data_IF_596534107740
#
_entry.id   IF_596534107740
#
_cell.length_a   1.000
_cell.length_b   1.000
_cell.length_c   1.000
_cell.angle_alpha   90.00
_cell.angle_beta   90.00
_cell.angle_gamma   90.00
#
_symmetry.space_group_name_H-M   'P 1'
#
loop_
_entity.id
_entity.type
_entity.pdbx_description
1 polymer ?
#
# COMPACT_ATOMS: atom_id res chain seq x y z
N UNK A 1 -2.52 30.74 -32.31
CA UNK A 1 -1.68 29.62 -32.77
C UNK A 1 -1.82 28.61 -32.43
N UNK A 2 -2.48 27.29 -32.92
CA UNK A 2 -2.59 26.24 -31.94
C UNK A 2 -1.67 25.39 -30.82
N UNK A 3 -1.74 25.21 -29.88
CA UNK A 3 -0.55 24.92 -28.77
C UNK A 3 -0.26 23.66 -28.69
N UNK A 4 -0.77 22.53 -29.28
CA UNK A 4 -0.94 21.08 -28.69
C UNK A 4 -0.10 20.31 -30.38
N UNK A 5 0.87 20.13 -30.09
CA UNK A 5 2.16 19.44 -31.05
C UNK A 5 2.00 17.81 -30.31
N UNK A 6 1.89 17.50 -29.11
CA UNK A 6 1.76 16.21 -29.06
C UNK A 6 0.77 15.41 -29.44
N UNK A 7 -0.41 16.12 -29.62
CA UNK A 7 -1.27 15.51 -30.35
C UNK A 7 -1.27 14.13 -31.25
N UNK A 8 -0.24 15.14 -32.51
CA UNK A 8 0.00 14.55 -34.07
C UNK A 8 2.14 13.60 -33.43
N UNK A 9 2.04 13.21 -32.72
CA UNK A 9 3.33 12.23 -32.53
C UNK A 9 2.80 11.27 -32.45
N UNK A 10 3.37 10.60 -32.91
CA UNK A 10 3.60 8.75 -33.09
C UNK A 10 3.87 7.93 -31.49
N UNK A 11 4.45 8.62 -31.09
CA UNK A 11 5.24 8.36 -29.91
C UNK A 11 4.33 8.43 -28.86
N UNK A 12 3.39 9.20 -29.19
CA UNK A 12 2.30 9.84 -27.73
C UNK A 12 0.95 9.02 -26.88
N UNK A 13 1.25 8.13 -26.13
CA UNK A 13 0.30 7.36 -25.21
C UNK A 13 -0.89 7.78 -25.16
N UNK A 14 -1.11 8.99 -25.19
CA UNK A 14 -2.61 9.10 -25.42
C UNK A 14 -3.44 9.54 -26.43
N UNK A 15 -2.38 8.84 -27.56
CA UNK A 15 -2.90 9.04 -28.78
C UNK A 15 -4.31 7.34 -28.98
N UNK A 16 -5.27 8.03 -29.42
CA UNK A 16 -6.02 6.74 -29.25
C UNK A 16 -5.64 5.23 -30.39
N UNK A 17 -4.85 5.66 -31.57
CA UNK A 17 -3.85 4.71 -31.95
C UNK A 17 -2.92 3.69 -31.45
N UNK A 18 -2.07 4.14 -30.43
CA UNK A 18 -1.41 3.63 -29.59
C UNK A 18 -1.66 2.56 -28.25
N UNK A 19 -2.92 4.08 -27.78
CA UNK A 19 -3.83 3.11 -26.58
C UNK A 19 -4.23 1.43 -27.20
N UNK A 20 -5.22 1.77 -28.41
CA UNK A 20 -5.46 0.84 -29.17
C UNK A 20 -4.45 -0.47 -29.36
N UNK A 21 -3.49 0.20 -29.89
CA UNK A 21 -2.17 -1.10 -29.87
C UNK A 21 -1.62 -1.86 -28.70
N UNK A 22 -1.96 -0.84 -27.40
CA UNK A 22 -1.61 -1.24 -25.95
C UNK A 22 -2.64 -2.26 -25.63
N UNK A 23 -3.94 -2.16 -26.22
CA UNK A 23 -4.88 -2.81 -25.71
C UNK A 23 -5.08 -4.36 -26.50
N UNK A 24 -4.04 -4.62 -27.55
CA UNK A 24 -4.52 -5.05 -28.67
C UNK A 24 -3.16 -6.45 -28.12
N UNK A 25 -2.10 -5.59 -27.59
CA UNK A 25 -0.92 -6.40 -27.08
C UNK A 25 -1.37 -7.03 -25.53
N UNK A 26 -1.94 -6.05 -24.67
CA UNK A 26 -2.61 -6.46 -23.47
C UNK A 26 -3.35 -7.71 -23.64
N UNK A 27 -4.53 -7.72 -24.47
CA UNK A 27 -5.27 -8.67 -24.81
C UNK A 27 -4.68 -10.33 -25.36
N UNK A 28 -3.44 -9.76 -26.18
CA UNK A 28 -2.84 -11.07 -26.75
C UNK A 28 -2.48 -11.70 -25.52
N UNK A 29 -1.45 -11.02 -24.64
CA UNK A 29 -0.89 -11.12 -22.90
C UNK A 29 -1.87 -12.31 -22.87
N UNK A 30 -2.79 -11.82 -22.11
CA UNK A 30 -4.18 -12.00 -21.74
C UNK A 30 -4.82 -13.71 -22.22
N UNK A 31 -4.89 -13.73 -23.10
CA UNK A 31 -5.08 -14.67 -24.45
C UNK A 31 -4.09 -15.96 -23.75
N UNK A 32 -2.83 -15.56 -24.11
CA UNK A 32 -1.50 -16.62 -23.81
C UNK A 32 -1.75 -17.29 -22.67
N UNK A 33 -1.78 -16.19 -21.32
CA UNK A 33 -1.91 -16.31 -19.92
C UNK A 33 -2.93 -17.14 -19.65
N UNK A 34 -4.42 -17.07 -20.22
CA UNK A 34 -5.70 -17.75 -20.00
C UNK A 34 -5.34 -18.77 -20.63
N UNK A 35 -4.94 -19.11 -22.10
CA UNK A 35 -4.42 -20.57 -22.71
C UNK A 35 -3.47 -21.41 -21.65
N UNK A 36 -2.87 -20.95 -20.85
CA UNK A 36 -1.58 -21.42 -19.88
C UNK A 36 -2.31 -21.95 -18.49
N UNK A 37 -2.99 -21.24 -18.22
CA UNK A 37 -3.91 -21.44 -17.18
C UNK A 37 -4.63 -22.40 -17.26
N UNK A 38 -5.47 -22.88 -18.30
CA UNK A 38 -6.73 -24.25 -18.69
C UNK A 38 -5.79 -25.23 -18.99
N UNK A 39 -4.66 -25.11 -19.42
CA UNK A 39 -3.12 -26.45 -19.49
C UNK A 39 -3.46 -26.75 -17.97
N UNK A 40 -3.24 -25.75 -17.32
CA UNK A 40 -2.50 -25.97 -15.61
C UNK A 40 -3.53 -26.68 -15.16
N UNK A 41 -4.67 -26.00 -15.37
CA UNK A 41 -6.09 -27.00 -14.64
C UNK A 41 -6.63 -28.34 -15.08
N UNK A 42 -5.90 -27.86 -16.11
CA UNK A 42 -6.30 -29.21 -17.03
C UNK A 42 -5.15 -30.73 -16.69
N UNK A 43 -3.71 -30.38 -16.31
CA UNK A 43 -2.85 -31.13 -15.51
C UNK A 43 -3.57 -31.66 -14.01
N UNK A 44 -3.67 -30.54 -13.73
CA UNK A 44 -4.25 -30.51 -12.02
C UNK A 44 -5.55 -31.76 -11.84
N UNK A 45 -6.10 -31.62 -12.82
CA UNK A 45 -7.53 -32.22 -12.96
C UNK A 45 -7.09 -33.58 -13.47
N UNK A 46 -6.30 -34.07 -14.06
CA UNK A 46 -5.64 -35.06 -14.44
C UNK A 46 -5.13 -35.91 -13.73
N UNK A 47 -4.02 -34.84 -12.73
CA UNK A 47 -3.71 -35.58 -11.59
C UNK A 47 -4.41 -36.22 -10.47
N UNK A 48 -5.66 -35.04 -10.37
CA UNK A 48 -6.77 -35.32 -9.42
C UNK A 48 -7.40 -36.92 -9.94
N UNK A 49 -7.24 -37.19 -11.31
CA UNK A 49 -8.25 -38.36 -11.69
C UNK A 49 -6.91 -39.59 -11.31
N UNK A 50 -5.90 -39.37 -11.53
CA UNK A 50 -5.03 -40.55 -12.03
C UNK A 50 -4.51 -40.84 -10.22
N UNK A 51 -5.00 -40.09 -8.65
CA UNK A 51 -4.28 -39.93 -7.58
C UNK A 51 -5.79 -41.06 -7.28
N UNK A 52 -7.09 -40.87 -8.03
CA UNK A 52 -8.38 -41.02 -7.29
C UNK A 52 -8.36 -43.04 -8.36
N UNK A 53 -7.75 -43.28 -8.99
CA UNK A 53 -7.40 -44.59 -10.09
C UNK A 53 -6.64 -45.40 -9.19
N UNK A 54 -5.75 -44.41 -8.45
CA UNK A 54 -4.82 -45.29 -7.61
C UNK A 54 -2.80 -45.33 -8.80
N UNK A 55 -2.94 -44.68 -9.43
CA UNK A 55 -2.10 -44.26 -9.75
C UNK A 55 -1.20 -43.60 -9.34
N UNK A 56 0.34 -43.60 -8.86
CA UNK A 56 1.28 -42.34 -8.74
C UNK A 56 1.00 -41.68 -9.64
N UNK A 57 0.91 -40.00 -9.33
CA UNK A 57 1.24 -39.22 -10.19
C UNK A 57 2.35 -38.74 -10.44
N UNK A 58 2.94 -38.52 -11.67
CA UNK A 58 4.57 -38.25 -12.23
C UNK A 58 5.05 -37.02 -11.32
N UNK A 59 5.76 -36.88 -11.06
CA UNK A 59 6.21 -35.73 -10.24
C UNK A 59 6.62 -35.17 -11.35
N UNK A 60 5.66 -33.39 -10.69
CA UNK A 60 5.65 -32.40 -11.76
C UNK A 60 6.67 -31.76 -12.39
N UNK A 61 7.06 -31.18 -13.52
CA UNK A 61 8.17 -30.72 -14.23
C UNK A 61 8.37 -29.13 -13.14
N UNK A 62 9.43 -29.18 -13.02
CA UNK A 62 9.92 -27.74 -12.06
C UNK A 62 9.35 -26.69 -12.78
N UNK A 63 9.43 -25.94 -11.97
CA UNK A 63 8.36 -24.72 -11.98
C UNK A 63 9.14 -23.68 -13.04
N UNK A 64 8.74 -23.48 -14.60
CA UNK A 64 9.73 -22.76 -15.47
C UNK A 64 10.43 -21.79 -14.75
N UNK A 65 11.74 -22.03 -14.28
CA UNK A 65 12.92 -20.99 -13.88
C UNK A 65 12.24 -19.50 -13.86
N UNK A 66 11.65 -18.72 -12.79
CA UNK A 66 11.69 -17.54 -13.12
C UNK A 66 12.63 -16.84 -13.65
N UNK A 67 12.54 -16.26 -14.22
CA UNK A 67 14.27 -15.23 -15.30
C UNK A 67 15.09 -14.70 -13.78
N UNK A 68 15.33 -15.86 -12.85
CA UNK A 68 16.01 -14.82 -11.98
C UNK A 68 17.19 -13.93 -12.32
N UNK A 69 17.65 -12.81 -11.60
CA UNK A 69 18.22 -11.51 -11.92
C UNK A 69 19.13 -12.23 -12.41
N UNK A 70 19.91 -12.55 -13.84
CA UNK A 70 20.98 -12.91 -14.32
C UNK A 70 22.20 -13.19 -13.24
N UNK A 71 22.57 -14.15 -12.84
CA UNK A 71 23.38 -14.20 -12.09
C UNK A 71 24.65 -13.66 -12.45
N UNK A 72 25.55 -13.08 -12.74
CA UNK A 72 26.59 -12.82 -13.89
C UNK A 72 27.87 -13.70 -13.32
N UNK A 73 27.74 -14.62 -12.97
CA UNK A 73 28.71 -15.81 -12.36
C UNK A 73 28.73 -17.12 -13.89
N UNK A 74 27.39 -17.04 -14.73
CA UNK A 74 27.19 -17.75 -15.62
C UNK A 74 27.92 -17.59 -17.25
N UNK A 75 28.49 -16.17 -17.30
CA UNK A 75 29.24 -15.79 -18.41
C UNK A 75 30.64 -16.45 -18.42
N UNK A 76 31.04 -16.78 -16.99
CA UNK A 76 32.58 -16.72 -17.26
C UNK A 76 33.08 -18.30 -17.77
N UNK A 77 31.99 -19.07 -18.01
CA UNK A 77 32.43 -20.21 -18.75
C UNK A 77 32.39 -19.57 -20.46
N UNK A 78 31.31 -19.08 -20.95
CA UNK A 78 31.89 -18.66 -22.45
C UNK A 78 32.83 -17.53 -23.00
N UNK A 79 33.81 -16.86 -21.88
CA UNK A 79 34.41 -15.75 -21.96
C UNK A 79 35.82 -16.45 -22.60
N UNK A 80 36.12 -17.85 -22.03
CA UNK A 80 37.60 -18.02 -22.44
C UNK A 80 37.50 -18.48 -23.63
N UNK A 81 36.50 -18.86 -24.22
CA UNK A 81 36.63 -19.30 -25.67
C UNK A 81 36.47 -17.69 -26.90
N UNK A 82 36.20 -16.95 -25.99
CA UNK A 82 35.78 -15.60 -27.18
C UNK A 82 37.18 -14.68 -27.30
N UNK A 83 38.82 -15.08 -26.61
CA UNK A 83 39.75 -14.75 -26.73
C UNK A 83 40.35 -14.94 -27.97
N UNK A 84 39.93 -16.22 -28.97
CA UNK A 84 40.52 -16.91 -30.01
C UNK A 84 39.98 -16.61 -30.88
N UNK A 85 38.52 -15.94 -31.69
CA UNK A 85 38.09 -15.01 -32.25
C UNK A 85 37.92 -14.07 -32.65
N UNK A 86 38.93 -12.96 -33.08
CA UNK A 86 38.21 -11.89 -33.16
C UNK A 86 37.61 -11.63 -34.73
N UNK A 87 36.66 -11.75 -34.78
CA UNK A 87 36.36 -11.73 -36.23
C UNK A 87 36.92 -10.95 -37.50
N UNK A 88 37.34 -11.76 -38.30
CA UNK A 88 38.28 -10.98 -39.59
C UNK A 88 37.50 -10.27 -40.18
N UNK A 89 38.22 -9.21 -40.90
CA UNK A 89 37.45 -8.08 -42.26
C UNK A 89 37.62 -9.33 -43.37
N UNK A 90 36.12 -8.89 -44.40
CA UNK A 90 36.38 -9.03 -45.22
C UNK A 90 37.41 -8.54 -46.10
N UNK A 91 38.68 -9.18 -47.30
CA UNK A 91 38.79 -8.15 -48.26
C UNK A 91 37.61 -8.25 -49.44
N UNK A 92 38.41 -6.53 -50.31
CA UNK A 92 37.00 -5.62 -51.43
C UNK A 92 37.34 -6.88 -52.56
N UNK A 93 35.94 -6.91 -52.47
CA UNK A 93 35.62 -8.17 -53.54
C UNK A 93 35.66 -9.29 -53.20
N UNK A 94 35.64 -9.65 -52.18
CA UNK A 94 35.51 -11.32 -51.53
C UNK A 94 33.93 -11.80 -51.31
N UNK A 95 33.33 -12.92 -51.87
CA UNK A 95 32.53 -12.90 -51.89
C UNK A 95 31.70 -14.23 -50.39
N UNK A 96 30.42 -14.15 -49.77
CA UNK A 96 30.71 -14.70 -48.73
C UNK A 96 30.65 -16.32 -48.55
N UNK A 97 30.59 -17.14 -49.43
CA UNK A 97 31.52 -18.18 -49.58
C UNK A 97 32.95 -18.73 -49.85
N UNK A 98 33.19 -17.43 -50.64
CA UNK A 98 34.79 -17.41 -50.76
C UNK A 98 35.72 -17.31 -49.41
N UNK A 99 35.00 -16.28 -48.51
CA UNK A 99 35.36 -15.92 -47.30
C UNK A 99 35.30 -16.69 -46.34
N UNK A 100 34.31 -18.12 -46.55
CA UNK A 100 34.63 -19.21 -45.54
C UNK A 100 35.31 -19.98 -45.92
N UNK A 101 35.45 -20.31 -46.74
CA UNK A 101 36.71 -21.20 -47.43
C UNK A 101 38.20 -20.87 -46.89
N UNK A 102 38.86 -19.34 -47.15
CA UNK A 102 39.56 -19.10 -46.74
C UNK A 102 39.79 -18.95 -45.41
N UNK A 103 38.70 -18.99 -44.83
CA UNK A 103 39.07 -19.35 -42.82
C UNK A 103 39.35 -20.94 -42.75
N UNK A 104 38.59 -21.54 -43.40
CA UNK A 104 38.59 -22.76 -42.96
C UNK A 104 39.97 -23.14 -43.22
N UNK A 105 40.40 -23.12 -44.52
CA UNK A 105 42.02 -22.77 -45.11
C UNK A 105 43.35 -22.50 -44.04
N UNK A 106 42.93 -21.28 -43.75
CA UNK A 106 44.17 -21.02 -42.58
C UNK A 106 43.92 -21.34 -41.25
N UNK A 107 42.72 -21.84 -40.59
CA UNK A 107 42.21 -22.44 -39.74
C UNK A 107 43.06 -24.09 -39.52
N UNK A 108 42.68 -24.75 -41.02
CA UNK A 108 43.38 -26.14 -40.97
C UNK A 108 44.95 -26.52 -40.94
N UNK A 109 45.48 -24.71 -41.63
CA UNK A 109 47.12 -24.44 -41.28
C UNK A 109 47.64 -24.58 -40.11
N UNK A 110 46.79 -23.92 -39.39
CA UNK A 110 47.34 -23.47 -37.77
C UNK A 110 47.57 -24.91 -36.67
N UNK A 111 46.34 -25.43 -37.22
CA UNK A 111 45.95 -26.80 -36.75
C UNK A 111 47.00 -27.99 -36.83
N UNK A 112 47.50 -28.00 -38.64
CA UNK A 112 48.97 -28.58 -38.65
C UNK A 112 50.20 -28.20 -38.67
N UNK A 113 50.41 -26.88 -38.08
CA UNK A 113 51.69 -26.16 -37.66
C UNK A 113 51.66 -26.77 -36.40
N UNK A 114 50.29 -26.46 -35.42
CA UNK A 114 50.67 -26.63 -34.06
C UNK A 114 50.64 -27.97 -33.94
N UNK A 115 50.24 -29.29 -34.79
CA UNK A 115 50.28 -30.65 -34.57
C UNK A 115 51.93 -30.83 -35.02
N UNK A 116 52.67 -30.10 -35.77
CA UNK A 116 54.28 -30.33 -36.19
C UNK A 116 54.98 -29.95 -35.12
N UNK A 117 54.58 -28.74 -34.46
CA UNK A 117 55.19 -28.39 -32.65
C UNK A 117 55.21 -29.67 -31.90
N UNK A 118 53.78 -29.78 -31.75
CA UNK A 118 53.86 -30.89 -30.69
C UNK A 118 54.50 -32.15 -31.41
N UNK A 119 54.57 -32.58 -32.31
CA UNK A 119 55.42 -33.72 -33.17
C UNK A 119 57.06 -33.62 -32.60
N UNK A 120 57.65 -32.12 -33.18
CA UNK A 120 59.30 -31.49 -32.62
C UNK A 120 59.45 -31.97 -31.56
N UNK A 121 58.31 -31.61 -30.60
CA UNK A 121 58.29 -31.86 -29.09
C UNK A 121 58.48 -33.51 -28.60
N UNK A 122 58.14 -34.42 -29.49
CA UNK A 122 58.38 -35.81 -29.79
C UNK A 122 59.29 -36.59 -29.71
N UNK A 123 60.15 -35.87 -30.63
CA UNK A 123 61.20 -35.97 -30.99
C UNK A 123 62.64 -35.47 -30.91
N UNK A 124 62.91 -35.70 -29.08
CA UNK A 124 63.76 -35.26 -27.72
C UNK A 124 64.92 -36.29 -28.50
N UNK A 125 65.98 -36.13 -28.87
CA UNK A 125 66.91 -37.32 -28.89
C UNK A 125 67.95 -37.11 -27.82
N UNK A 126 66.70 -37.75 -26.62
CA UNK A 126 67.63 -37.92 -25.04
C UNK A 126 67.82 -39.54 -25.30
N UNK A 127 69.07 -39.68 -24.79
CA UNK A 127 69.50 -41.53 -24.76
C UNK A 127 68.57 -42.49 -23.57
N UNK A 128 67.82 -43.39 -24.35
CA UNK A 128 66.43 -43.59 -24.09
C UNK A 128 67.28 -44.73 -22.71
N UNK A 129 68.24 -44.81 -22.41
CA UNK A 129 68.67 -45.59 -20.97
C UNK A 129 69.72 -44.77 -20.58
N UNK A 130 69.56 -44.92 -18.82
CA UNK A 130 70.44 -44.14 -17.81
C UNK A 130 71.83 -44.95 -18.21
N UNK A 131 72.49 -44.10 -17.42
CA UNK A 131 74.61 -44.22 -17.29
C UNK A 131 74.59 -45.87 -16.95
N UNK A 132 73.57 -46.16 -15.95
CA UNK A 132 73.19 -47.32 -15.47
C UNK A 132 72.52 -48.54 -15.73
N UNK A 133 72.04 -48.19 -17.24
CA UNK A 133 71.67 -49.19 -18.37
C UNK A 133 70.12 -49.78 -17.90
N UNK A 134 69.26 -49.26 -17.41
CA UNK A 134 68.08 -49.05 -17.43
C UNK A 134 67.34 -48.11 -18.25
N UNK A 135 66.02 -48.41 -18.47
CA UNK A 135 65.14 -47.45 -19.32
C UNK A 135 64.69 -46.49 -18.53
N UNK A 136 65.20 -45.08 -19.04
CA UNK A 136 64.40 -44.06 -18.54
C UNK A 136 63.12 -43.59 -19.29
N UNK A 137 62.15 -43.97 -19.17
CA UNK A 137 61.07 -43.66 -19.96
C UNK A 137 60.59 -41.80 -19.28
N UNK A 138 61.33 -41.26 -18.57
CA UNK A 138 60.90 -40.05 -18.15
C UNK A 138 62.65 -39.51 -17.84
N UNK A 139 62.80 -38.41 -18.97
CA UNK A 139 64.23 -38.06 -18.73
C UNK A 139 64.51 -37.09 -17.63
N UNK A 140 64.67 -37.19 -16.68
CA UNK A 140 65.36 -36.68 -15.42
C UNK A 140 66.30 -35.24 -16.42
N UNK A 141 65.72 -34.18 -15.63
CA UNK A 141 66.44 -32.74 -16.42
C UNK A 141 67.20 -32.67 -14.79
N UNK A 142 68.35 -32.58 -15.19
CA UNK A 142 69.57 -32.24 -14.00
C UNK A 142 68.67 -30.66 -13.32
N UNK A 143 68.54 -30.56 -12.44
CA UNK A 143 68.03 -29.41 -11.83
C UNK A 143 69.29 -28.35 -11.46
N UNK A 144 69.01 -27.41 -12.16
CA UNK A 144 70.04 -26.06 -11.69
C UNK A 144 70.61 -25.78 -10.71
N UNK A 145 71.93 -25.83 -11.06
CA UNK A 145 73.09 -25.61 -9.54
C UNK A 145 72.75 -24.74 -8.55
N UNK A 146 72.82 -25.39 -7.44
CA UNK A 146 72.44 -24.82 -6.35
C UNK A 146 72.72 -23.18 -6.02
N UNK A 147 71.82 -22.28 -6.40
CA UNK A 147 71.68 -21.06 -6.00
C UNK A 147 71.57 -20.81 -4.38
N UNK A 148 72.85 -19.97 -3.94
CA UNK A 148 73.13 -19.59 -2.58
C UNK A 148 71.60 -18.81 -1.84
N UNK A 149 71.32 -19.23 -0.87
CA UNK A 149 70.34 -20.18 -0.43
C UNK A 149 69.73 -18.62 -0.05
N UNK A 150 69.13 -17.83 -0.17
CA UNK A 150 69.01 -16.22 -0.04
C UNK A 150 67.55 -16.64 1.08
N UNK A 151 68.10 -15.98 2.68
CA UNK A 151 67.43 -16.05 3.57
C UNK A 151 66.01 -15.40 3.63
N UNK A 152 65.75 -14.53 3.05
CA UNK A 152 64.28 -13.96 2.81
C UNK A 152 63.73 -14.90 1.85
N UNK A 153 64.06 -15.77 1.02
CA UNK A 153 63.76 -16.10 0.20
C UNK A 153 62.75 -17.97 0.56
N UNK A 154 64.15 -18.06 1.65
CA UNK A 154 63.93 -19.50 2.44
C UNK A 154 62.66 -19.19 3.67
N UNK A 155 62.16 -17.67 4.17
CA UNK A 155 61.10 -17.16 5.05
C UNK A 155 59.75 -17.61 3.85
N UNK A 156 60.14 -16.74 3.37
CA UNK A 156 58.76 -16.83 2.05
C UNK A 156 58.12 -17.83 1.82
N UNK A 157 59.02 -18.86 1.34
CA UNK A 157 58.78 -20.46 1.28
C UNK A 157 58.55 -21.13 2.43
N UNK A 158 58.68 -20.87 3.38
CA UNK A 158 58.18 -21.37 4.91
C UNK A 158 56.99 -20.71 4.85
N UNK A 159 56.65 -19.50 4.57
CA UNK A 159 55.05 -19.01 4.75
C UNK A 159 54.47 -19.77 4.18
N UNK A 160 54.60 -19.77 2.50
CA UNK A 160 54.11 -20.41 1.65
C UNK A 160 53.46 -21.73 2.00
N UNK A 161 54.88 -22.68 2.70
CA UNK A 161 54.14 -23.92 2.71
C UNK A 161 53.44 -23.88 4.10
N UNK A 162 53.76 -23.17 5.38
CA UNK A 162 52.91 -23.08 6.08
C UNK A 162 51.29 -22.69 5.76
N UNK A 163 51.30 -21.96 4.76
CA UNK A 163 50.11 -21.31 4.53
C UNK A 163 49.04 -22.42 3.75
N UNK A 164 50.06 -23.48 2.62
CA UNK A 164 49.40 -24.23 1.83
C UNK A 164 49.02 -25.88 2.64
N UNK A 165 49.64 -26.17 4.30
CA UNK A 165 49.56 -26.65 4.83
C UNK A 165 48.17 -26.55 5.88
N UNK A 166 48.22 -24.75 6.19
CA UNK A 166 46.86 -24.54 6.35
C UNK A 166 45.60 -25.13 5.97
N UNK A 167 46.21 -24.78 4.52
CA UNK A 167 44.97 -24.96 3.93
C UNK A 167 44.01 -26.38 3.55
N UNK A 168 45.44 -27.16 3.79
CA UNK A 168 44.66 -28.89 3.89
C UNK A 168 44.40 -29.85 5.31
N UNK A 169 45.28 -28.84 6.21
CA UNK A 169 44.95 -29.46 7.91
C UNK A 169 44.35 -28.85 8.54
N UNK A 170 43.19 -29.72 9.65
CA UNK A 170 42.72 -28.58 10.85
C UNK A 170 43.38 -29.01 11.98
N UNK A 171 44.49 -28.45 12.06
CA UNK A 171 45.17 -27.76 13.06
C UNK A 171 44.66 -26.67 14.20
N UNK A 172 44.62 -27.21 15.58
CA UNK A 172 44.22 -26.21 16.54
C UNK A 172 44.80 -24.27 16.58
N UNK A 173 45.58 -24.70 16.19
CA UNK A 173 46.40 -23.59 15.89
C UNK A 173 46.26 -22.66 15.14
N UNK A 174 45.67 -23.23 13.45
CA UNK A 174 45.13 -22.36 12.43
C UNK A 174 43.61 -21.95 12.71
N UNK A 175 42.96 -22.40 13.92
CA UNK A 175 41.73 -21.73 14.35
C UNK A 175 41.33 -20.05 14.65
N UNK A 176 42.92 -19.72 14.89
CA UNK A 176 42.72 -18.70 14.97
C UNK A 176 42.22 -16.93 14.49
N UNK A 177 42.36 -18.07 12.72
CA UNK A 177 42.04 -17.54 11.95
C UNK A 177 43.42 -17.00 10.78
N UNK A 178 43.00 -16.45 9.81
CA UNK A 178 44.42 -16.16 8.92
C UNK A 178 45.12 -15.33 9.29
N UNK A 179 46.42 -15.63 9.69
CA UNK A 179 47.50 -14.87 10.06
C UNK A 179 47.60 -14.06 11.67
N UNK A 180 46.52 -14.54 12.62
CA UNK A 180 46.53 -14.53 13.93
C UNK A 180 47.23 -15.46 14.22
N UNK A 181 48.49 -15.08 15.75
CA UNK A 181 49.04 -15.60 16.51
C UNK A 181 48.22 -16.18 17.53
N UNK A 182 48.44 -17.39 18.26
CA UNK A 182 47.93 -18.04 18.97
C UNK A 182 47.66 -17.28 20.46
N UNK A 183 48.01 -15.73 20.52
CA UNK A 183 47.93 -15.39 21.62
C UNK A 183 47.18 -13.77 21.73
N UNK A 184 47.11 -13.52 20.44
CA UNK A 184 45.99 -12.35 19.76
C UNK A 184 44.68 -12.43 20.59
N UNK A 185 43.75 -11.68 21.61
CA UNK A 185 42.86 -11.49 22.03
C UNK A 185 41.77 -11.52 20.85
N UNK A 186 41.19 -12.76 20.36
CA UNK A 186 40.05 -13.44 19.66
C UNK A 186 38.92 -11.50 19.27
N UNK A 187 38.48 -10.99 18.20
CA UNK A 187 37.60 -10.29 18.15
C UNK A 187 36.20 -9.92 18.97
N UNK A 188 35.68 -11.30 19.54
CA UNK A 188 34.44 -11.07 20.20
C UNK A 188 34.78 -10.91 21.97
N UNK A 189 36.48 -10.81 22.21
CA UNK A 189 36.62 -11.15 23.62
C UNK A 189 37.30 -9.07 23.60
N UNK A 190 37.25 -8.50 22.90
CA UNK A 190 37.68 -6.93 23.10
C UNK A 190 36.16 -6.18 23.08
N UNK A 191 35.75 -6.75 23.27
CA UNK A 191 34.07 -5.99 23.70
C UNK A 191 33.57 -6.59 24.61
N UNK A 192 34.19 -7.08 25.47
CA UNK A 192 33.72 -7.47 26.90
C UNK A 192 33.07 -6.01 28.26
N UNK A 193 33.70 -5.21 28.13
CA UNK A 193 33.93 -3.89 28.71
C UNK A 193 32.55 -2.95 28.56
N UNK A 194 32.18 -2.93 27.15
CA UNK A 194 31.34 -1.85 26.85
C UNK A 194 30.39 -2.14 26.12
N UNK A 195 29.82 -3.51 26.17
CA UNK A 195 28.80 -3.91 25.38
C UNK A 195 27.19 -4.12 26.23
N UNK A 196 27.38 -3.31 26.89
CA UNK A 196 25.84 -2.76 28.04
C UNK A 196 24.83 -1.42 27.64
N UNK A 197 25.42 -0.71 26.64
CA UNK A 197 24.91 0.78 26.49
C UNK A 197 24.31 0.48 24.99
N UNK A 198 23.15 0.18 24.90
CA UNK A 198 21.99 0.23 23.29
C UNK A 198 22.57 1.92 22.11
N UNK A 199 23.31 2.25 23.27
CA UNK A 199 23.58 3.70 22.21
C UNK A 199 24.98 3.74 21.60
N UNK A 200 25.70 2.88 22.16
CA UNK A 200 27.08 2.70 20.84
C UNK A 200 26.96 2.76 19.46
N UNK A 201 26.39 2.86 18.89
CA UNK A 201 26.47 2.33 17.29
C UNK A 201 27.40 3.78 17.39
N UNK A 202 28.54 3.74 16.71
CA UNK A 202 28.91 4.73 16.42
C UNK A 202 28.81 5.61 14.93
N UNK A 203 28.42 6.89 15.46
CA UNK A 203 27.24 7.90 14.54
C UNK A 203 28.35 8.27 13.64
N UNK A 204 29.39 7.92 13.58
CA UNK A 204 30.90 8.06 12.62
C UNK A 204 30.69 7.94 11.16
N UNK A 205 30.86 8.12 9.88
CA UNK A 205 30.77 7.52 9.15
C UNK A 205 32.03 7.22 8.84
N UNK A 206 32.07 5.98 7.23
CA UNK A 206 33.34 6.17 6.95
C UNK A 206 34.41 6.54 6.75
N UNK A 207 34.34 7.91 6.65
CA UNK A 207 35.19 9.17 6.76
C UNK A 207 35.62 9.88 8.09
N UNK A 208 34.99 9.12 9.10
CA UNK A 208 34.91 9.63 10.56
C UNK A 208 33.73 11.19 11.17
N UNK A 209 33.07 11.59 9.88
CA UNK A 209 32.10 12.76 10.19
C UNK A 209 30.38 12.07 10.74
N UNK A 210 30.04 12.83 11.72
CA UNK A 210 28.68 12.45 12.60
C UNK A 210 28.13 12.46 11.49
N UNK A 211 26.84 11.52 11.60
CA UNK A 211 25.92 11.54 10.37
C UNK A 211 24.70 11.84 11.49
N UNK A 212 23.95 12.68 11.57
CA UNK A 212 22.76 12.55 12.82
C UNK A 212 21.56 11.66 12.43
N UNK A 213 21.53 11.12 10.81
CA UNK A 213 20.17 10.31 10.67
C UNK A 213 21.02 9.23 10.87
N UNK A 214 22.05 8.50 10.53
CA UNK A 214 22.54 7.04 10.50
C UNK A 214 22.02 6.23 12.22
N UNK A 215 22.17 6.88 13.27
CA UNK A 215 21.03 6.06 14.49
C UNK A 215 19.86 5.95 13.67
N UNK A 216 18.82 6.24 13.00
CA UNK A 216 17.69 6.39 12.97
C UNK A 216 17.34 5.54 12.09
N UNK A 217 18.65 5.29 10.86
CA UNK A 217 18.50 4.44 9.58
C UNK A 217 18.88 2.90 9.99
N UNK A 218 19.75 2.99 10.96
CA UNK A 218 20.06 1.91 11.79
C UNK A 218 19.53 1.40 12.61
N UNK A 219 18.48 1.80 13.47
CA UNK A 219 17.19 1.50 13.87
C UNK A 219 16.23 0.84 13.28
N UNK A 220 15.86 2.16 11.75
CA UNK A 220 15.05 1.34 10.93
C UNK A 220 15.44 -0.11 10.41
N UNK A 221 17.12 -0.28 10.09
CA UNK A 221 17.17 -1.20 9.84
C UNK A 221 17.07 -2.34 10.72
N UNK A 222 17.41 -2.03 11.90
CA UNK A 222 16.65 -3.67 12.63
C UNK A 222 15.51 -3.33 13.31
N UNK A 223 14.44 -2.63 13.32
CA UNK A 223 13.05 -2.47 12.93
C UNK A 223 12.52 -3.14 11.56
N UNK A 224 13.70 -3.32 10.36
CA UNK A 224 12.89 -4.19 8.95
C UNK A 224 13.11 -5.35 9.56
N UNK A 225 14.55 -5.84 10.07
CA UNK A 225 14.99 -7.35 10.70
C UNK A 225 14.13 -7.92 11.50
N UNK A 226 13.35 -7.13 12.77
CA UNK A 226 12.38 -7.52 13.74
C UNK A 226 11.35 -7.90 13.45
N UNK A 227 10.63 -9.20 13.10
CA UNK A 227 9.09 -10.05 12.75
C UNK A 227 8.37 -9.20 13.65
N UNK A 228 9.11 -8.76 15.01
CA UNK A 228 7.82 -7.82 15.85
C UNK A 228 7.39 -6.42 15.76
N UNK A 229 8.49 -5.91 15.46
CA UNK A 229 8.69 -4.84 14.75
C UNK A 229 7.35 -4.18 13.82
N UNK A 230 7.49 -5.64 12.56
CA UNK A 230 7.02 -5.50 11.53
C UNK A 230 5.21 -5.86 11.79
N UNK A 231 5.16 -6.71 12.84
CA UNK A 231 3.69 -6.70 13.78
C UNK A 231 3.26 -5.95 14.32
N UNK A 232 4.40 -4.79 14.74
CA UNK A 232 3.78 -3.53 15.54
C UNK A 232 3.13 -2.21 14.34
N UNK A 233 3.81 -2.32 13.53
CA UNK A 233 3.64 -1.73 12.48
C UNK A 233 2.38 -1.78 11.82
N UNK A 234 2.25 -3.31 11.85
CA UNK A 234 0.76 -3.67 11.35
C UNK A 234 -0.58 -2.99 12.42
N UNK A 235 -0.02 -3.35 13.23
CA UNK A 235 -1.51 -3.11 14.60
C UNK A 235 -1.63 -1.59 14.50
N UNK A 236 -0.69 -1.06 14.39
CA UNK A 236 -0.69 0.35 14.23
C UNK A 236 -1.52 1.05 13.63
N UNK A 237 -1.21 0.13 11.56
CA UNK A 237 -2.30 0.95 10.89
C UNK A 237 -2.94 0.34 10.98
N UNK A 238 -3.77 -0.74 11.72
CA UNK A 238 -4.84 -0.93 11.74
C UNK A 238 -6.07 -0.22 12.62
N UNK A 239 -5.40 0.26 13.48
CA UNK A 239 -5.56 1.25 14.63
C UNK A 239 -5.86 2.17 14.19
N UNK A 240 -5.06 2.80 13.37
CA UNK A 240 -5.00 4.33 12.01
C UNK A 240 -6.34 4.37 11.25
N UNK A 241 -6.34 3.60 10.96
CA UNK A 241 -7.54 3.06 10.14
C UNK A 241 -9.18 2.62 10.72
N UNK A 242 -9.21 2.23 11.75
CA UNK A 242 -10.01 2.53 13.16
C UNK A 242 -10.55 3.68 13.32
N UNK A 243 -9.42 4.05 13.64
CA UNK A 243 -9.40 5.81 14.57
C UNK A 243 -10.29 6.53 12.84
N UNK A 244 -9.76 6.43 11.91
CA UNK A 244 -9.98 7.08 10.62
C UNK A 244 -11.88 6.75 10.82
N UNK A 245 -12.09 5.87 10.12
CA UNK A 245 -13.69 5.13 10.33
C UNK A 245 -14.38 5.96 11.25
N UNK A 246 -13.94 5.75 12.58
CA UNK A 246 -14.83 6.31 13.92
C UNK A 246 -15.00 7.78 13.58
N UNK A 247 -13.56 8.91 12.77
CA UNK A 247 -14.06 10.13 12.32
C UNK A 247 -14.78 10.18 11.11
N UNK A 248 -14.77 9.58 10.62
CA UNK A 248 -16.05 9.53 9.32
C UNK A 248 -17.08 9.28 9.68
N UNK A 249 -17.50 8.35 10.55
CA UNK A 249 -18.69 7.70 11.04
C UNK A 249 -19.20 9.03 11.77
N UNK A 250 -18.65 9.94 12.51
CA UNK A 250 -18.64 10.99 13.66
C UNK A 250 -19.05 12.02 12.59
N UNK A 251 -18.43 12.47 11.67
CA UNK A 251 -18.64 13.64 10.65
C UNK A 251 -20.28 13.01 9.59
N UNK A 252 -20.35 11.74 9.16
CA UNK A 252 -21.18 11.01 8.17
C UNK A 252 -22.63 11.35 9.55
N UNK A 253 -22.17 11.21 10.67
CA UNK A 253 -23.46 11.46 11.59
C UNK A 253 -24.19 13.00 12.13
N UNK A 254 -23.23 13.67 12.16
CA UNK A 254 -23.31 15.05 12.19
C UNK A 254 -23.79 15.66 11.01
N UNK A 255 -23.65 15.22 9.81
CA UNK A 255 -24.20 15.80 8.48
C UNK A 255 -25.29 15.36 8.31
N UNK A 256 -25.69 14.18 8.98
CA UNK A 256 -27.28 13.29 9.21
C UNK A 256 -28.28 14.16 9.83
N UNK A 257 -27.24 14.50 10.76
CA UNK A 257 -28.42 15.30 12.17
C UNK A 257 -28.79 16.87 11.88
N UNK A 258 -27.35 17.43 11.26
CA UNK A 258 -27.33 19.03 10.25
C UNK A 258 -28.53 18.68 9.40
N UNK A 259 -28.37 17.79 8.35
CA UNK A 259 -29.49 17.96 7.44
C UNK A 259 -31.26 17.27 7.83
N UNK A 260 -31.33 16.71 9.05
CA UNK A 260 -32.51 16.02 10.21
C UNK A 260 -32.79 17.50 10.74
N UNK A 261 -32.02 18.56 11.17
CA UNK A 261 -32.57 19.87 12.03
C UNK A 261 -32.85 20.57 10.71
N UNK A 262 -32.31 20.45 9.91
CA UNK A 262 -32.84 21.35 8.48
C UNK A 262 -34.26 21.39 7.65
N UNK A 263 -34.47 19.74 7.55
CA UNK A 263 -35.79 19.35 7.31
C UNK A 263 -36.49 20.20 8.37
N UNK A 264 -36.10 19.69 9.01
CA UNK A 264 -37.49 20.01 10.73
C UNK A 264 -37.74 21.68 10.44
N UNK A 265 -36.41 22.07 10.15
CA UNK A 265 -36.72 23.61 10.23
C UNK A 265 -37.71 23.72 8.72
N UNK A 266 -37.18 23.30 7.81
CA UNK A 266 -37.74 24.01 6.53
C UNK A 266 -39.17 22.95 6.73
N UNK A 267 -39.53 22.04 7.67
CA UNK A 267 -40.75 21.63 7.74
C UNK A 267 -41.91 22.48 8.54
N UNK A 268 -41.31 23.14 9.45
CA UNK A 268 -41.49 23.64 10.56
C UNK A 268 -42.16 25.41 9.83
N UNK A 269 -41.41 25.95 9.08
CA UNK A 269 -41.89 27.03 7.73
C UNK A 269 -42.76 26.96 7.34
N UNK A 270 -42.74 25.44 6.75
CA UNK A 270 -43.89 25.17 5.89
C UNK A 270 -44.85 25.15 6.41
N UNK A 271 -45.22 24.21 7.70
CA UNK A 271 -46.41 24.61 8.46
C UNK A 271 -46.92 26.10 8.65
N UNK A 272 -45.79 26.87 9.16
CA UNK A 272 -46.47 28.47 9.75
C UNK A 272 -47.02 28.92 8.02
N UNK A 273 -46.29 28.83 6.96
CA UNK A 273 -46.52 29.51 5.79
C UNK A 273 -48.19 28.51 5.62
N UNK A 274 -48.67 27.64 5.49
CA UNK A 274 -49.50 26.99 5.55
C UNK A 274 -50.98 27.70 6.73
N UNK A 275 -50.75 27.82 7.74
CA UNK A 275 -50.91 28.49 8.90
C UNK A 275 -51.44 30.17 8.66
N UNK A 276 -50.34 30.73 8.00
CA UNK A 276 -50.62 32.17 7.35
C UNK A 276 -51.58 32.11 6.36
N UNK A 277 -51.20 31.36 5.37
CA UNK A 277 -52.54 30.98 4.31
C UNK A 277 -53.49 30.68 4.83
N UNK A 278 -54.26 29.74 5.63
CA UNK A 278 -55.15 29.39 6.21
C UNK A 278 -55.93 30.35 6.57
N UNK A 279 -54.82 31.36 7.50
CA UNK A 279 -55.49 32.92 8.26
C UNK A 279 -56.35 33.75 6.81
N UNK A 280 -54.85 34.15 5.59
CA UNK A 280 -55.48 35.11 4.82
C UNK A 280 -57.09 34.24 4.55
N UNK A 281 -56.54 33.30 3.70
CA UNK A 281 -58.23 32.71 3.48
C UNK A 281 -59.57 32.55 4.43
N UNK A 282 -59.21 32.41 5.53
CA UNK A 282 -60.44 32.68 6.54
C UNK A 282 -60.83 33.94 6.84
N UNK A 283 -59.83 34.94 6.85
CA UNK A 283 -59.85 36.87 6.57
C UNK A 283 -60.50 37.06 5.06
N UNK A 284 -60.30 36.18 4.52
CA UNK A 284 -60.51 37.14 2.99
C UNK A 284 -62.29 36.30 2.48
N UNK A 285 -62.76 35.31 3.18
CA UNK A 285 -64.16 34.45 3.42
C UNK A 285 -64.67 35.34 4.01
N UNK A 286 -64.33 35.75 5.52
CA UNK A 286 -65.47 36.53 6.28
C UNK A 286 -65.47 38.08 5.77
N UNK A 287 -64.71 38.77 4.82
CA UNK A 287 -64.88 40.06 4.31
C UNK A 287 -65.57 39.91 3.00
N UNK A 288 -65.72 38.88 2.30
CA UNK A 288 -66.77 38.22 1.58
C UNK A 288 -67.93 38.69 1.96
N UNK A 289 -68.50 37.39 2.99
CA UNK A 289 -69.60 37.70 3.88
C UNK A 289 -69.96 38.32 4.46
N UNK A 290 -69.53 39.48 4.91
CA UNK A 290 -69.51 41.13 5.37
C UNK A 290 -69.80 41.71 4.31
N UNK A 291 -69.20 41.63 2.96
CA UNK A 291 -69.41 42.49 1.80
C UNK A 291 -71.06 41.88 1.53
N UNK A 292 -71.22 40.40 1.33
CA UNK A 292 -72.98 40.11 0.96
C UNK A 292 -73.75 40.77 2.11
N UNK A 293 -73.59 40.60 3.77
CA UNK A 293 -74.46 40.71 4.08
C UNK A 293 -74.70 42.66 4.46
N UNK A 294 -73.50 43.38 4.05
CA UNK A 294 -73.53 44.65 3.49
C UNK A 294 -74.73 44.92 2.31
N UNK A 295 -74.44 44.55 1.05
CA UNK A 295 -75.08 44.31 -0.15
C UNK A 295 -76.55 44.37 0.37
N UNK A 296 -76.62 43.21 1.17
CA UNK A 296 -78.63 42.80 1.30
C UNK A 296 -78.71 43.75 1.78
N UNK A 297 -78.24 44.51 3.25
CA UNK A 297 -78.56 45.51 3.78
C UNK A 297 -79.08 46.55 3.26
N UNK A 298 -78.41 47.08 2.25
CA UNK A 298 -78.50 48.29 1.53
C UNK A 298 -79.63 47.95 0.17
N UNK A 299 -80.21 46.50 0.13
CA UNK A 299 -81.11 46.04 -0.70
C UNK A 299 -82.58 46.32 0.03
N UNK A 300 -82.37 46.63 1.45
CA UNK A 300 -83.73 46.35 2.23
C UNK A 300 -83.80 47.54 2.54
N UNK A 301 -85.43 48.15 2.69
CA UNK A 301 -86.12 49.08 2.98
C UNK A 301 -85.99 49.87 4.46
N UNK A 302 -85.39 51.02 4.53
CA UNK A 302 -85.01 51.72 5.70
C UNK A 302 -85.55 51.90 6.52
N UNK A 303 -87.31 51.74 6.53
CA UNK A 303 -87.98 51.08 7.90
C UNK A 303 -87.92 49.34 8.52
N UNK A 304 -87.86 49.12 7.56
CA UNK A 304 -87.50 47.24 8.11
C UNK A 304 -85.80 47.46 8.93
N UNK A 305 -84.63 48.26 8.06
CA UNK A 305 -83.57 48.32 8.98
C UNK A 305 -83.94 49.07 10.33
N UNK A 306 -84.58 50.03 10.43
CA UNK A 306 -84.64 50.56 11.78
C UNK A 306 -85.34 50.14 12.77
N UNK A 307 -86.59 49.07 12.54
CA UNK A 307 -87.12 48.31 12.97
C UNK A 307 -86.38 46.94 13.71
N UNK A 308 -85.44 46.36 13.01
CA UNK A 308 -84.89 44.93 13.62
C UNK A 308 -83.35 45.62 14.18
N UNK A 309 -83.34 47.15 14.10
CA UNK A 309 -82.29 47.36 15.12
C UNK A 309 -82.95 47.98 16.17
N UNK A 310 -84.29 48.40 16.19
CA UNK A 310 -85.23 48.62 17.62
C UNK A 310 -85.30 47.53 18.39
N UNK A 311 -85.72 46.54 17.66
CA UNK A 311 -86.17 44.91 18.18
C UNK A 311 -84.85 44.38 18.94
N UNK A 312 -83.32 44.36 18.51
CA UNK A 312 -82.43 43.88 18.91
C UNK A 312 -81.81 44.49 19.83
N UNK A 313 -82.15 45.98 20.03
CA UNK A 313 -81.49 46.35 20.93
C UNK A 313 -82.71 46.56 22.87
N UNK A 314 -84.20 46.16 22.17
CA UNK A 314 -84.90 45.83 22.93
C UNK A 314 -85.08 44.57 23.96
N UNK A 315 -84.33 43.28 22.73
CA UNK A 315 -84.06 41.77 23.50
C UNK A 315 -82.90 41.93 24.30
N UNK A 316 -81.90 42.99 23.60
CA UNK A 316 -80.43 42.70 24.45
C UNK A 316 -80.65 43.65 25.82
N UNK A 317 -81.97 44.38 25.71
CA UNK A 317 -82.60 44.87 27.21
C UNK A 317 -82.55 44.58 28.01
N UNK A 318 -83.86 43.47 27.14
CA UNK A 318 -84.49 42.23 28.29
C UNK A 318 -84.00 41.51 28.68
N UNK A 319 -82.16 40.67 27.97
CA UNK A 319 -81.50 39.83 28.31
C UNK A 319 -80.50 40.64 29.20
N UNK A 320 -80.28 41.32 29.53
CA UNK A 320 -79.28 41.95 30.42
C UNK A 320 -80.30 42.32 31.57
N UNK A 321 -81.38 42.33 31.43
CA UNK A 321 -82.43 42.77 32.68
C UNK A 321 -82.56 41.55 33.69
N UNK A 322 -83.11 40.13 32.40
CA UNK A 322 -83.02 39.20 33.45
C UNK A 322 -81.45 38.58 34.07
N UNK A 323 -80.72 39.20 33.36
CA UNK A 323 -79.19 38.43 33.43
C UNK A 323 -78.86 39.26 35.05
N UNK A 324 -79.63 40.41 34.79
CA UNK A 324 -79.29 41.21 36.73
C UNK A 324 -80.44 40.39 37.29
N UNK A 325 -81.20 40.06 36.46
CA UNK A 325 -82.17 39.51 37.76
C UNK A 325 -81.75 38.04 38.59
N UNK A 326 -81.02 37.52 37.57
CA UNK A 326 -80.85 36.01 37.93
C UNK A 326 -79.87 36.15 38.71
N UNK A 327 -78.94 37.55 38.99
CA UNK A 327 -77.98 38.00 39.96
C UNK A 327 -78.46 38.35 41.31
N UNK A 328 -79.80 39.13 41.30
CA UNK A 328 -80.44 39.03 42.82
C UNK A 328 -81.04 38.20 43.46
N UNK A 329 -80.85 37.14 42.77
CA UNK A 329 -81.62 35.81 42.85
C UNK A 329 -80.87 34.58 43.87
N UNK A 330 -79.63 34.88 43.07
CA UNK A 330 -78.44 34.12 44.43
C UNK A 330 -78.05 34.51 45.41
N UNK A 331 -78.32 36.04 45.73
CA UNK A 331 -77.79 36.88 47.08
C UNK A 331 -78.64 36.66 48.20
N UNK A 332 -79.94 36.08 48.18
CA UNK A 332 -81.14 35.48 48.94
C UNK A 332 -80.87 34.27 49.81
N UNK A 333 -80.51 33.52 49.18
CA UNK A 333 -80.63 31.96 49.31
C UNK A 333 -79.35 31.21 49.84
N UNK A 334 -78.53 31.94 50.29
CA UNK A 334 -77.41 31.63 51.36
C UNK A 334 -77.34 31.96 52.58
N UNK A 335 -77.99 31.76 53.91
CA UNK A 335 -78.04 32.02 54.88
C UNK A 335 -78.30 30.33 55.28
N UNK A 336 -77.10 29.93 56.66
CA UNK A 336 -76.89 28.44 57.04
C UNK A 336 -76.50 27.27 56.24
N UNK A 337 -75.13 26.91 55.98
CA UNK A 337 -74.93 26.23 56.91
C UNK A 337 -73.45 25.57 56.87
N UNK A 338 -72.79 25.36 58.10
CA UNK A 338 -71.18 25.41 58.06
C UNK A 338 -70.53 23.73 57.19
N UNK A 339 -69.57 23.59 56.99
CA UNK A 339 -68.38 22.64 56.53
C UNK A 339 -68.63 21.54 55.46
N UNK A 340 -68.00 21.75 54.73
CA UNK A 340 -66.66 21.05 54.62
C UNK A 340 -65.93 20.64 53.07
N UNK A 341 -64.49 20.41 53.49
CA UNK A 341 -63.97 20.15 52.44
C UNK A 341 -63.94 21.06 51.13
N UNK A 342 -62.47 21.59 51.26
CA UNK A 342 -61.63 22.17 49.75
C UNK A 342 -61.12 21.12 49.24
N UNK A 343 -61.66 20.33 47.89
CA UNK A 343 -60.80 19.98 47.54
C UNK A 343 -60.58 20.80 45.48
N UNK A 344 -60.08 22.05 45.60
CA UNK A 344 -59.71 22.56 44.49
C UNK A 344 -58.37 21.30 43.52
N UNK A 345 -59.47 20.92 43.02
CA UNK A 345 -58.62 20.24 40.96
C UNK A 345 -58.16 21.47 40.67
N UNK A 346 -56.59 21.71 41.01
CA UNK A 346 -55.90 23.02 40.40
C UNK A 346 -55.09 22.11 39.09
N UNK A 347 -55.86 22.56 38.11
CA UNK A 347 -54.84 23.03 36.83
C UNK A 347 -53.38 22.19 36.89
N UNK A 348 -53.63 21.32 36.21
CA UNK A 348 -52.27 20.68 35.82
C UNK A 348 -51.53 21.79 33.94
N UNK A 349 -50.70 22.40 34.53
CA UNK A 349 -50.07 23.03 33.04
C UNK A 349 -48.81 22.40 33.39
N UNK A 350 -48.54 21.87 32.26
CA UNK A 350 -46.68 21.39 32.43
C UNK A 350 -45.52 22.23 30.58
N UNK A 351 -45.70 23.43 30.94
CA UNK A 351 -44.73 24.15 30.43
C UNK A 351 -43.04 24.12 31.42
N UNK A 352 -42.18 23.93 31.48
CA UNK A 352 -41.28 23.97 31.85
C UNK A 352 -39.83 23.24 31.37
N UNK A 353 -39.59 23.05 30.00
CA UNK A 353 -38.22 22.28 29.16
C UNK A 353 -37.27 23.00 30.55
N UNK A 354 -36.68 22.33 31.47
CA UNK A 354 -35.33 21.89 32.09
C UNK A 354 -33.85 21.82 31.16
N UNK A 355 -33.52 22.76 30.13
CA UNK A 355 -31.80 22.87 29.65
C UNK A 355 -31.08 22.58 30.59
N UNK A 356 -30.38 21.28 30.72
CA UNK A 356 -29.54 20.61 31.19
C UNK A 356 -27.97 21.02 30.20
N UNK A 357 -27.94 22.56 30.59
CA UNK A 357 -26.06 23.12 29.45
C UNK A 357 -24.78 22.38 31.48
N UNK A 358 -24.47 21.27 31.41
CA UNK A 358 -23.42 20.98 31.60
C UNK A 358 -22.07 22.34 30.71
N UNK A 359 -21.97 23.45 31.25
CA UNK A 359 -20.26 23.89 31.24
C UNK A 359 -19.67 22.86 31.50
N UNK A 360 -18.12 22.75 31.06
CA UNK A 360 -16.77 22.01 31.53
C UNK A 360 -16.51 23.52 32.32
N UNK A 361 -15.60 23.29 33.07
CA UNK A 361 -14.51 23.85 33.63
C UNK A 361 -13.42 24.21 33.41
N UNK A 362 -13.41 25.57 32.78
CA UNK A 362 -11.81 26.40 32.89
C UNK A 362 -10.94 25.74 33.53
N UNK A 363 -9.64 25.13 33.39
CA UNK A 363 -8.50 24.93 33.71
C UNK A 363 -7.51 25.93 33.51
N UNK A 364 -6.51 26.36 34.29
CA UNK A 364 -5.34 27.23 34.18
C UNK A 364 -4.24 26.00 33.79
#
# INVERSE_FOLDING_TARGET
MPLHLLGKKSWNVYNPENIARVRRDEAQAQAREEEQERRMQEVDAERRIQILRGEQPSTPPPPPRSPSPISRHDRKSHAEDTVRFRKRRRLAGENDTDRDIRFAREDAQTALAKREELASARSSDAPLYDSAGHIDLFPFQPSQKHTEKNPEAEKESAEREKAYEDQYTMRFSNAAGFRQSVGQKPWYSASGIEAMAPDSISGKDVWGNEDPMRREREKARIDANDPLAAMKKGVRQLKSVEQERRKWDQERRRELEAFKLEEKHSSMLHRMEIEEQIVIIAMAVTQAEIARVRQSLIRMDIRTVVTIVVVTILIAAVVRVTITDARIEKHTTQGTDEDSDWRFFSFFFPDHCILHLRYPPNGI
#
